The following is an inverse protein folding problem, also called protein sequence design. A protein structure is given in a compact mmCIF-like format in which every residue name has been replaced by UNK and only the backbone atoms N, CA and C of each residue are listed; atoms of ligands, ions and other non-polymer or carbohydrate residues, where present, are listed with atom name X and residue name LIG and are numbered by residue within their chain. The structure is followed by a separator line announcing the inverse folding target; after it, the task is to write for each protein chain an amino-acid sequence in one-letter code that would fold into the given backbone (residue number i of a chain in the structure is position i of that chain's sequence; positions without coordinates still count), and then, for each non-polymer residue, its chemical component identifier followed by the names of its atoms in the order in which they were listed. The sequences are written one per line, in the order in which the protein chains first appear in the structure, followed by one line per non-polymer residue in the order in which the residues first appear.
data_IF_538107504190
#
_entry.id   IF_538107504190
#
_cell.length_a   1.000
_cell.length_b   1.000
_cell.length_c   1.000
_cell.angle_alpha   90.00
_cell.angle_beta   90.00
_cell.angle_gamma   90.00
#
_symmetry.space_group_name_H-M   'P 1'
#
loop_
_entity.id
_entity.type
_entity.pdbx_description
1 polymer ?
#
# COMPACT_ATOMS: atom_id res chain seq x y z
N UNK A 1 -21.37 -57.38 -56.01
CA UNK A 1 -19.90 -58.02 -56.07
C UNK A 1 -19.31 -57.61 -54.90
N UNK A 2 -18.95 -58.58 -53.95
CA UNK A 2 -18.35 -58.78 -52.53
C UNK A 2 -16.67 -58.84 -52.84
N UNK A 3 -16.17 -58.05 -51.36
CA UNK A 3 -15.03 -57.98 -50.89
C UNK A 3 -14.77 -56.97 -50.16
N UNK A 4 -14.88 -57.07 -48.68
CA UNK A 4 -14.17 -58.22 -47.51
C UNK A 4 -12.98 -57.47 -47.28
N UNK A 5 -12.76 -57.28 -46.10
CA UNK A 5 -12.10 -57.55 -45.10
C UNK A 5 -10.52 -56.94 -45.56
N UNK A 6 -9.59 -55.75 -44.56
CA UNK A 6 -9.36 -56.33 -43.39
C UNK A 6 -8.00 -55.32 -42.37
N UNK A 7 -8.64 -55.61 -41.15
CA UNK A 7 -8.01 -54.62 -40.33
C UNK A 7 -6.77 -55.34 -40.33
N UNK A 8 -5.06 -54.37 -39.75
CA UNK A 8 -4.81 -54.60 -38.50
C UNK A 8 -4.39 -52.77 -37.90
N UNK A 9 -4.00 -52.31 -36.52
CA UNK A 9 -3.51 -53.07 -35.34
C UNK A 9 -2.93 -52.24 -34.52
N UNK A 10 -2.69 -51.95 -33.80
CA UNK A 10 -2.18 -51.05 -32.87
C UNK A 10 -0.81 -50.86 -32.85
N UNK A 11 -0.44 -49.50 -33.00
CA UNK A 11 0.80 -48.88 -31.97
C UNK A 11 0.69 -48.41 -30.61
N UNK A 12 1.05 -48.58 -29.49
CA UNK A 12 0.74 -48.07 -28.25
C UNK A 12 2.11 -46.96 -27.64
N UNK A 13 1.80 -45.97 -26.82
CA UNK A 13 2.61 -44.92 -26.06
C UNK A 13 3.13 -43.96 -26.95
N UNK A 14 2.84 -42.88 -26.13
CA UNK A 14 2.69 -42.28 -25.03
C UNK A 14 2.91 -40.72 -24.45
N UNK A 15 2.49 -39.94 -24.43
CA UNK A 15 2.83 -38.60 -24.38
C UNK A 15 2.53 -37.73 -23.59
N UNK A 16 3.22 -37.74 -22.41
CA UNK A 16 2.64 -37.48 -21.10
C UNK A 16 2.36 -36.04 -21.02
N UNK A 17 1.23 -35.75 -20.06
CA UNK A 17 0.55 -34.74 -19.69
C UNK A 17 1.69 -34.09 -18.91
N UNK A 18 2.49 -33.13 -19.50
CA UNK A 18 3.24 -32.09 -18.97
C UNK A 18 2.38 -30.77 -17.98
N UNK A 19 2.79 -31.47 -16.42
CA UNK A 19 2.19 -30.32 -15.70
C UNK A 19 2.29 -28.92 -15.72
N UNK A 20 1.40 -28.57 -14.94
CA UNK A 20 1.15 -27.03 -15.19
C UNK A 20 2.40 -25.62 -14.96
N UNK A 21 3.00 -24.99 -15.73
CA UNK A 21 4.41 -24.13 -15.07
C UNK A 21 4.25 -23.55 -13.40
N UNK A 22 5.40 -23.73 -12.96
CA UNK A 22 5.53 -23.48 -11.67
C UNK A 22 5.14 -21.84 -11.47
N UNK A 23 4.18 -21.57 -10.47
CA UNK A 23 3.99 -19.95 -10.02
C UNK A 23 5.73 -19.61 -9.30
N UNK A 24 5.94 -19.01 -9.78
CA UNK A 24 7.00 -18.29 -9.30
C UNK A 24 6.53 -17.79 -7.84
N UNK A 25 7.38 -18.62 -6.52
CA UNK A 25 7.10 -17.91 -5.20
C UNK A 25 8.21 -16.02 -5.20
N UNK A 26 7.19 -14.99 -5.40
CA UNK A 26 7.60 -13.79 -4.90
C UNK A 26 8.09 -13.88 -3.76
N UNK A 27 9.25 -13.91 -3.50
CA UNK A 27 10.17 -13.44 -1.90
C UNK A 27 9.48 -12.32 -1.31
N UNK A 28 8.45 -12.90 -0.38
CA UNK A 28 8.32 -11.50 0.67
C UNK A 28 9.41 -11.62 1.30
N UNK A 29 10.24 -10.27 1.11
CA UNK A 29 10.91 -9.56 2.30
C UNK A 29 10.37 -9.64 3.62
N UNK A 30 11.01 -10.55 4.69
CA UNK A 30 10.27 -9.59 5.96
C UNK A 30 10.33 -7.85 5.95
N UNK A 31 9.40 -7.66 6.50
CA UNK A 31 9.35 -6.15 7.11
C UNK A 31 10.17 -5.69 7.51
N UNK A 32 10.73 -4.48 7.63
CA UNK A 32 12.26 -3.78 7.91
C UNK A 32 11.73 -3.73 9.61
N UNK A 33 12.40 -4.96 10.08
CA UNK A 33 12.25 -4.16 11.59
C UNK A 33 12.33 -2.99 12.62
N UNK A 34 13.17 -1.93 11.96
CA UNK A 34 13.09 -0.88 12.42
C UNK A 34 12.51 0.04 11.75
N UNK A 35 11.75 0.60 12.40
CA UNK A 35 10.87 1.98 11.92
C UNK A 35 11.33 3.17 11.36
N UNK A 36 12.84 3.25 11.49
CA UNK A 36 13.89 4.76 11.15
C UNK A 36 13.25 4.66 9.60
N UNK A 37 13.02 6.08 9.58
CA UNK A 37 12.57 7.13 8.35
C UNK A 37 11.41 6.37 7.52
N UNK A 38 10.35 5.24 8.16
CA UNK A 38 9.22 4.57 7.53
C UNK A 38 8.02 5.87 8.44
N UNK A 39 8.10 5.15 10.07
CA UNK A 39 7.14 5.67 10.57
C UNK A 39 8.10 7.28 11.87
N UNK A 40 7.46 8.06 11.68
CA UNK A 40 8.03 9.48 12.78
C UNK A 40 7.45 8.93 13.94
N UNK A 41 8.18 7.95 14.87
CA UNK A 41 7.90 7.68 16.24
C UNK A 41 7.62 8.53 17.67
N UNK A 42 7.57 9.98 17.23
CA UNK A 42 7.43 11.11 17.80
C UNK A 42 6.16 11.38 17.48
N UNK A 43 5.48 11.38 16.06
CA UNK A 43 4.49 11.62 15.87
C UNK A 43 3.50 10.57 16.24
N UNK A 44 3.99 9.52 16.02
CA UNK A 44 3.54 8.11 16.45
C UNK A 44 2.94 8.22 18.11
N UNK A 45 3.91 8.29 18.61
CA UNK A 45 3.90 8.39 20.10
C UNK A 45 2.52 9.12 20.91
N UNK A 46 2.65 10.44 20.29
CA UNK A 46 1.66 11.38 20.59
C UNK A 46 -0.07 10.29 20.46
N UNK A 47 -0.20 9.68 19.47
CA UNK A 47 -0.97 9.05 18.53
C UNK A 47 -1.75 8.26 19.82
N UNK A 48 -0.49 7.19 20.81
CA UNK A 48 -0.39 6.32 21.51
C UNK A 48 -0.47 6.84 22.90
N UNK A 49 -0.32 8.33 23.52
CA UNK A 49 -0.51 8.96 24.56
C UNK A 49 -1.90 9.34 24.77
N UNK A 50 -2.32 9.10 23.83
CA UNK A 50 -4.21 8.98 23.61
C UNK A 50 -4.98 8.19 24.10
N UNK A 51 -4.45 6.62 23.83
CA UNK A 51 -5.02 5.62 24.65
C UNK A 51 -4.45 5.69 26.10
N UNK A 52 -3.40 5.83 26.36
CA UNK A 52 -3.20 6.36 27.86
C UNK A 52 -3.88 6.51 28.50
N UNK A 53 -5.19 8.19 28.17
CA UNK A 53 -5.97 8.94 28.46
C UNK A 53 -7.04 8.36 28.44
N UNK A 54 -7.56 7.37 28.12
CA UNK A 54 -9.16 6.33 27.99
C UNK A 54 -9.05 5.63 29.04
N UNK A 55 -8.46 5.01 29.08
CA UNK A 55 -8.02 4.11 30.30
C UNK A 55 -7.64 4.18 31.87
N UNK A 56 -7.79 5.81 31.82
CA UNK A 56 -8.09 6.67 33.60
C UNK A 56 -9.61 6.67 33.79
N UNK A 57 -10.53 6.59 32.71
CA UNK A 57 -12.00 7.29 32.93
C UNK A 57 -12.75 6.16 33.00
N UNK A 58 -12.40 4.60 32.77
CA UNK A 58 -13.01 3.12 32.73
C UNK A 58 -12.75 2.10 33.60
N UNK A 59 -13.64 2.70 35.23
CA UNK A 59 -13.71 2.12 36.18
C UNK A 59 -13.88 0.31 36.23
N UNK A 60 -14.08 0.06 34.98
CA UNK A 60 -14.66 -1.46 35.21
C UNK A 60 -13.25 -1.95 34.02
N UNK A 61 -12.42 -2.10 33.58
CA UNK A 61 -10.92 -1.90 33.97
C UNK A 61 -11.09 -3.30 32.49
N UNK A 62 -11.81 -2.94 31.57
CA UNK A 62 -11.71 -3.53 30.35
C UNK A 62 -11.27 -2.66 29.14
N UNK A 63 -10.84 -0.92 29.12
CA UNK A 63 -10.52 -0.45 28.29
C UNK A 63 -8.82 -0.90 29.15
N UNK A 64 -7.76 -1.88 28.39
CA UNK A 64 -6.32 -1.99 28.55
C UNK A 64 -5.96 -2.52 27.17
N UNK A 65 -5.43 -1.31 26.47
CA UNK A 65 -4.76 -1.53 25.28
C UNK A 65 -5.15 -0.62 23.99
N UNK A 66 -4.12 -0.49 22.89
CA UNK A 66 -4.52 0.72 22.00
C UNK A 66 -5.50 0.64 21.38
N UNK A 67 -6.62 0.52 21.62
CA UNK A 67 -8.17 0.42 21.11
C UNK A 67 -8.08 1.85 19.75
N UNK A 68 -8.03 2.73 20.61
CA UNK A 68 -8.35 4.28 19.93
C UNK A 68 -7.27 4.15 18.54
N UNK A 69 -5.94 3.98 18.91
CA UNK A 69 -4.82 4.58 18.29
C UNK A 69 -4.69 3.24 17.05
N UNK A 70 -5.58 2.26 17.25
CA UNK A 70 -5.42 1.02 16.46
C UNK A 70 -7.29 1.38 15.58
N UNK A 71 -7.78 1.57 15.63
CA UNK A 71 -8.95 2.50 15.15
C UNK A 71 -8.72 3.73 14.45
N UNK A 72 -7.61 4.25 14.71
CA UNK A 72 -7.45 5.17 14.17
C UNK A 72 -6.52 4.89 12.41
N UNK A 73 -5.50 3.94 12.84
CA UNK A 73 -4.83 3.43 11.90
C UNK A 73 -5.37 2.43 11.07
N UNK A 74 -6.36 1.11 11.55
CA UNK A 74 -7.30 1.19 10.46
C UNK A 74 -8.10 1.27 9.39
N UNK A 75 -8.01 2.84 10.22
CA UNK A 75 -9.14 3.76 9.21
C UNK A 75 -7.83 4.66 8.32
N UNK A 76 -7.31 5.06 8.71
CA UNK A 76 -5.94 5.37 7.49
C UNK A 76 -6.20 4.15 6.80
N UNK A 77 -5.78 2.80 6.29
CA UNK A 77 -5.13 1.84 5.51
C UNK A 77 -6.68 1.81 4.68
N UNK A 78 -8.13 1.76 5.38
CA UNK A 78 -9.06 2.21 4.38
C UNK A 78 -8.66 3.45 3.28
N UNK A 79 -8.50 4.81 4.26
CA UNK A 79 -8.20 5.65 3.31
C UNK A 79 -7.16 6.10 2.00
N UNK A 80 -6.49 5.23 2.74
CA UNK A 80 -4.99 5.08 2.22
C UNK A 80 -5.32 3.83 0.57
N UNK A 81 -5.68 3.15 0.85
CA UNK A 81 -6.54 2.12 0.06
C UNK A 81 -7.53 2.44 -1.10
N UNK A 82 -8.30 3.37 -0.44
CA UNK A 82 -9.92 3.95 -1.55
C UNK A 82 -8.89 5.17 -2.60
N UNK A 83 -7.70 5.67 -1.45
CA UNK A 83 -7.17 7.26 -2.24
C UNK A 83 -6.55 6.40 -3.34
N UNK A 84 -5.58 5.49 -3.52
CA UNK A 84 -5.01 4.90 -4.39
C UNK A 84 -5.74 4.37 -5.55
N UNK A 85 -6.79 3.83 -5.58
CA UNK A 85 -8.23 3.55 -6.44
C UNK A 85 -8.44 4.72 -7.21
N UNK A 86 -8.48 6.17 -6.34
CA UNK A 86 -9.28 7.29 -7.36
C UNK A 86 -7.76 7.94 -8.03
N UNK A 87 -6.39 7.64 -7.05
CA UNK A 87 -5.33 8.31 -8.22
C UNK A 87 -5.29 7.41 -8.95
N UNK A 88 -5.19 6.12 -8.83
CA UNK A 88 -5.14 5.08 -10.42
C UNK A 88 -6.45 5.78 -11.84
N UNK A 89 -7.20 6.05 -11.35
CA UNK A 89 -8.61 6.43 -11.97
C UNK A 89 -8.40 8.19 -11.99
N UNK A 90 -8.02 8.67 -11.61
CA UNK A 90 -7.30 10.10 -12.49
C UNK A 90 -6.11 10.31 -12.93
N UNK A 91 -5.35 9.44 -13.09
CA UNK A 91 -4.44 8.76 -13.73
C UNK A 91 -4.65 8.47 -15.22
N UNK A 92 -5.75 7.90 -15.18
CA UNK A 92 -6.35 7.13 -16.31
C UNK A 92 -6.98 8.39 -17.44
N UNK A 93 -7.91 8.78 -16.66
CA UNK A 93 -8.45 10.30 -17.41
C UNK A 93 -7.41 11.48 -17.22
N UNK A 94 -6.17 11.28 -17.14
CA UNK A 94 -5.31 12.59 -16.94
C UNK A 94 -5.74 13.68 -16.36
N UNK A 95 -6.05 13.67 -15.22
CA UNK A 95 -6.84 14.18 -14.13
C UNK A 95 -5.81 15.32 -12.98
N UNK A 96 -4.62 15.87 -13.47
CA UNK A 96 -3.85 16.52 -13.27
C UNK A 96 -4.23 17.13 -11.73
N UNK A 97 -5.40 18.32 -11.64
CA UNK A 97 -6.16 18.78 -10.47
C UNK A 97 -6.46 17.88 -9.41
N UNK A 98 -7.02 16.94 -9.90
CA UNK A 98 -7.75 15.76 -8.84
C UNK A 98 -6.55 15.08 -8.59
N UNK A 99 -4.94 14.88 -8.97
CA UNK A 99 -3.94 14.09 -8.56
C UNK A 99 -3.41 14.88 -7.22
N UNK A 100 -3.44 16.42 -7.87
CA UNK A 100 -3.01 17.11 -6.60
C UNK A 100 -3.63 17.40 -5.27
N UNK A 101 -4.94 17.29 -5.65
CA UNK A 101 -6.16 16.95 -4.57
C UNK A 101 -5.90 15.76 -3.72
N UNK A 102 -6.15 14.71 -4.08
CA UNK A 102 -5.62 13.53 -4.03
C UNK A 102 -4.42 13.03 -3.07
N UNK A 103 -3.37 13.56 -3.58
CA UNK A 103 -2.15 13.62 -2.68
C UNK A 103 -1.84 14.90 -1.39
N UNK A 104 -2.76 15.94 -2.09
CA UNK A 104 -2.71 16.35 -0.54
C UNK A 104 -3.41 16.00 0.62
N UNK A 105 -4.75 14.97 0.07
CA UNK A 105 -5.44 14.71 0.92
C UNK A 105 -4.30 13.56 1.70
N UNK A 106 -3.89 12.38 0.99
CA UNK A 106 -3.23 11.33 1.58
C UNK A 106 -2.01 11.94 3.03
N UNK A 107 -1.50 12.64 2.13
CA UNK A 107 -0.11 13.55 2.75
C UNK A 107 -0.66 13.83 4.39
N UNK A 108 -1.85 14.95 4.46
CA UNK A 108 -2.72 15.16 5.91
C UNK A 108 -3.18 14.05 6.30
N UNK A 109 -3.77 12.98 5.89
CA UNK A 109 -3.77 11.45 6.72
C UNK A 109 -2.44 10.86 6.94
N UNK A 110 -1.38 10.79 5.88
CA UNK A 110 -0.46 10.32 6.50
C UNK A 110 0.57 11.32 7.84
N UNK A 111 0.79 12.20 7.44
CA UNK A 111 0.98 12.87 8.47
C UNK A 111 0.69 12.72 9.75
N UNK A 112 -0.62 13.04 9.76
CA UNK A 112 -1.07 12.67 11.41
C UNK A 112 -0.94 11.44 12.49
N UNK A 113 -0.47 10.40 11.44
CA UNK A 113 0.37 8.85 11.94
C UNK A 113 1.67 9.11 11.78
N UNK A 114 2.03 10.06 11.41
CA UNK A 114 3.82 9.49 11.07
C UNK A 114 4.61 8.65 10.05
N UNK A 115 3.43 8.37 9.09
CA UNK A 115 3.73 7.17 7.88
C UNK A 115 4.63 8.70 7.04
N UNK A 116 5.91 9.04 7.11
CA UNK A 116 6.67 9.81 7.07
C UNK A 116 7.40 9.99 5.20
N UNK A 117 7.15 8.69 4.53
CA UNK A 117 7.77 8.43 3.32
C UNK A 117 6.47 8.71 2.58
N UNK A 118 5.39 8.05 2.72
CA UNK A 118 4.08 8.11 2.16
C UNK A 118 3.64 9.98 2.10
N UNK A 119 3.83 10.69 3.46
CA UNK A 119 3.73 12.08 3.59
C UNK A 119 4.44 12.53 2.58
N UNK A 120 5.80 12.53 2.23
CA UNK A 120 6.59 13.25 1.35
C UNK A 120 6.42 13.12 0.21
N UNK A 121 6.59 11.69 -0.19
CA UNK A 121 5.69 11.50 -1.66
C UNK A 121 4.73 11.90 -2.27
N UNK A 122 3.54 12.30 -1.43
CA UNK A 122 2.23 12.47 -1.42
C UNK A 122 2.18 14.01 -1.79
N UNK A 123 3.30 14.52 -0.99
CA UNK A 123 3.51 16.33 -1.52
C UNK A 123 3.91 16.38 -2.63
N UNK A 124 5.04 15.31 -3.47
CA UNK A 124 5.61 15.31 -4.14
C UNK A 124 4.40 15.66 -5.46
N UNK A 125 3.69 14.67 -5.24
CA UNK A 125 2.27 14.00 -6.05
C UNK A 125 1.17 15.32 -6.25
N UNK A 126 1.50 16.21 -5.02
CA UNK A 126 0.81 17.33 -4.82
C UNK A 126 1.09 18.63 -5.64
N UNK A 127 3.27 18.79 -5.75
CA UNK A 127 3.52 19.83 -6.67
C UNK A 127 3.17 19.36 -8.27
N UNK A 128 3.59 17.83 -8.20
CA UNK A 128 3.40 17.32 -9.76
C UNK A 128 2.43 17.64 -10.36
N UNK A 129 1.44 17.14 -10.06
CA UNK A 129 -0.11 17.74 -9.94
C UNK A 129 -0.82 19.13 -10.17
N UNK A 130 0.44 20.04 -9.70
CA UNK A 130 0.22 21.62 -9.84
C UNK A 130 0.83 22.17 -11.37
N UNK A 131 1.90 20.65 -11.63
CA UNK A 131 2.82 21.50 -12.97
C UNK A 131 3.92 21.85 -12.06
N UNK A 132 4.14 21.58 -10.66
CA UNK A 132 5.63 21.87 -9.86
C UNK A 132 6.90 21.05 -9.94
N UNK A 133 7.71 20.95 -10.24
CA UNK A 133 8.48 20.41 -9.79
C UNK A 133 9.83 20.98 -8.76
N UNK A 134 9.34 20.77 -7.60
CA UNK A 134 10.12 21.69 -6.25
C UNK A 134 11.84 21.13 -6.74
N UNK A 135 12.17 20.02 -6.97
CA UNK A 135 13.02 19.26 -6.77
C UNK A 135 14.22 19.80 -7.97
N UNK A 136 13.87 19.81 -8.68
CA UNK A 136 14.48 20.23 -10.23
C UNK A 136 14.17 21.88 -10.57
N UNK A 137 13.73 22.49 -9.25
CA UNK A 137 13.21 24.22 -9.62
C UNK A 137 12.86 24.32 -10.85
N UNK A 138 11.82 23.27 -11.30
CA UNK A 138 11.21 23.81 -12.90
C UNK A 138 9.11 23.26 -13.15
N UNK A 139 8.79 24.20 -13.65
CA UNK A 139 7.69 23.64 -14.29
C UNK A 139 7.33 23.17 -15.43
N UNK A 140 6.76 22.00 -15.24
CA UNK A 140 5.94 20.71 -15.82
C UNK A 140 5.22 20.92 -17.30
N UNK A 141 5.52 20.12 -17.95
CA UNK A 141 4.49 19.98 -19.02
C UNK A 141 3.84 18.87 -18.36
N UNK A 142 2.33 18.96 -18.44
CA UNK A 142 1.25 18.15 -18.65
C UNK A 142 1.88 16.25 -18.67
N UNK A 143 2.31 16.14 -20.38
CA UNK A 143 3.26 14.71 -20.05
C UNK A 143 4.09 14.34 -19.17
N UNK A 144 4.88 15.24 -18.97
CA UNK A 144 6.09 15.07 -18.15
C UNK A 144 5.69 14.64 -16.53
N UNK A 145 4.21 15.76 -16.01
CA UNK A 145 3.42 15.36 -14.66
C UNK A 145 3.07 14.16 -14.30
N UNK A 146 2.31 14.03 -15.61
CA UNK A 146 1.72 12.87 -15.37
C UNK A 146 3.00 11.54 -15.62
N UNK A 147 3.73 11.37 -16.34
CA UNK A 147 4.99 10.26 -16.12
C UNK A 147 5.43 10.26 -15.00
N UNK A 148 5.60 11.06 -13.73
CA UNK A 148 6.20 11.25 -12.74
C UNK A 148 5.51 10.88 -11.85
N UNK A 149 4.15 11.41 -11.93
CA UNK A 149 2.95 11.09 -11.31
C UNK A 149 2.96 9.40 -11.25
N UNK A 150 2.90 8.83 -12.41
CA UNK A 150 2.71 7.49 -12.66
C UNK A 150 4.10 7.00 -11.74
N UNK A 151 4.83 7.05 -12.18
CA UNK A 151 6.44 6.45 -11.00
C UNK A 151 6.31 6.84 -9.82
N UNK A 152 5.81 7.86 -9.39
CA UNK A 152 5.77 7.94 -8.03
C UNK A 152 4.34 7.68 -7.15
N UNK A 153 3.61 7.05 -7.98
CA UNK A 153 2.57 6.78 -7.70
C UNK A 153 2.59 5.07 -7.20
N UNK A 154 3.41 4.30 -7.95
CA UNK A 154 4.33 3.15 -7.33
C UNK A 154 5.11 3.14 -6.26
N UNK A 155 6.24 3.93 -6.25
CA UNK A 155 6.91 4.62 -5.10
C UNK A 155 5.74 4.54 -3.91
N UNK A 156 4.60 5.04 -3.67
CA UNK A 156 4.14 5.68 -2.25
C UNK A 156 3.00 4.63 -1.89
N UNK A 157 2.45 3.29 -3.20
CA UNK A 157 2.34 1.94 -2.54
C UNK A 157 3.44 1.34 -1.91
N UNK A 158 4.66 0.88 -2.51
CA UNK A 158 5.58 0.33 -1.75
C UNK A 158 5.51 0.93 -0.32
N UNK A 159 6.01 2.16 -0.81
CA UNK A 159 6.31 2.65 1.04
C UNK A 159 5.09 2.80 1.83
N UNK A 160 3.48 2.69 1.33
CA UNK A 160 2.29 2.66 2.28
C UNK A 160 2.15 0.99 2.32
N UNK A 161 2.59 -0.18 2.16
CA UNK A 161 3.05 -1.42 2.12
C UNK A 161 3.78 -1.63 3.55
N UNK A 162 5.09 -0.97 3.52
CA UNK A 162 5.97 -1.03 3.89
C UNK A 162 5.26 -0.64 5.45
N UNK A 163 4.79 0.76 5.33
CA UNK A 163 4.00 1.43 6.96
C UNK A 163 3.38 0.43 7.72
N UNK A 164 1.82 -0.30 6.71
CA UNK A 164 1.38 -1.05 6.87
C UNK A 164 1.73 -1.82 7.83
N UNK A 165 2.50 -2.80 6.80
CA UNK A 165 3.47 -4.23 7.49
C UNK A 165 3.89 -3.72 9.09
N UNK A 166 4.92 -2.92 9.13
CA UNK A 166 5.22 -2.40 10.56
C UNK A 166 4.14 -2.43 11.51
N UNK A 167 3.05 -1.36 11.01
CA UNK A 167 1.84 -0.91 11.90
C UNK A 167 1.06 -2.28 12.45
N UNK A 168 0.76 -3.01 11.82
CA UNK A 168 0.11 -4.43 11.73
C UNK A 168 1.10 -5.48 12.86
N UNK A 169 2.65 -5.38 12.30
CA UNK A 169 3.27 -6.05 13.28
C UNK A 169 3.31 -5.68 14.78
N UNK A 170 3.64 -4.23 14.96
CA UNK A 170 3.37 -3.27 15.94
C UNK A 170 2.22 -4.02 17.39
N UNK A 171 0.92 -3.54 16.61
CA UNK A 171 -0.16 -3.91 16.82
C UNK A 171 -0.17 -5.41 17.34
N UNK A 172 0.32 -6.58 16.26
CA UNK A 172 0.15 -7.70 17.14
C UNK A 172 1.08 -8.08 18.17
N UNK A 173 1.95 -7.47 18.03
CA UNK A 173 3.46 -7.81 18.97
C UNK A 173 2.59 -7.16 20.21
N UNK A 174 1.86 -6.06 20.87
CA UNK A 174 1.34 -5.31 21.83
C UNK A 174 0.46 -6.11 22.28
N UNK A 175 -0.54 -6.81 21.01
CA UNK A 175 -1.51 -8.06 21.39
C UNK A 175 -1.38 -9.54 22.44
N UNK A 176 0.45 -9.66 22.14
CA UNK A 176 0.86 -10.63 22.06
C UNK A 176 1.33 -10.42 23.42
N UNK A 177 1.83 -9.17 24.50
CA UNK A 177 3.19 -9.21 25.38
C UNK A 177 1.42 -8.76 26.84
N UNK A 178 0.30 -8.39 26.03
CA UNK A 178 -0.86 -8.74 27.26
C UNK A 178 -1.20 -9.92 27.32
#
# INVERSE_FOLDING_TARGET
MSSEHKIPGKSEQGGKAGAPAERTHKDKKEPPRDPEGIIDMDILGQVFEMDELEDEDDEDGAGGGHEFSKGIVWNYFEQAESTFEKMYAALQSKDLPQLSSLGHFLKGSSAALGVSKVKDSCEKMQHYGNLRDEEAAKTLSDAEALQKIKELLVEVEEEYEEAAEWLKRYYREQEEDQ
#
